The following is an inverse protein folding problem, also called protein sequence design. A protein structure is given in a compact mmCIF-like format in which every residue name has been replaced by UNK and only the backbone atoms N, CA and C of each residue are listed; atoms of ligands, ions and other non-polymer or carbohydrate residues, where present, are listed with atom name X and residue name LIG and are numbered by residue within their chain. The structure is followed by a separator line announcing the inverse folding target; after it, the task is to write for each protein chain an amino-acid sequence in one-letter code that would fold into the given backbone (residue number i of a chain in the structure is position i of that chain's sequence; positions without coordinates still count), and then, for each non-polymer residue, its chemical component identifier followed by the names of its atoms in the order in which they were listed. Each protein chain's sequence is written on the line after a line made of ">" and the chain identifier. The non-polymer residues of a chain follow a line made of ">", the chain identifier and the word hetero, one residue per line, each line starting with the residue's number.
data_IF_708997408356
#
_entry.id   IF_708997408356
#
_cell.length_a   1.000
_cell.length_b   1.000
_cell.length_c   1.000
_cell.angle_alpha   90.00
_cell.angle_beta   90.00
_cell.angle_gamma   90.00
#
_symmetry.space_group_name_H-M   'P 1'
#
loop_
_entity.id
_entity.type
_entity.pdbx_description
1 polymer ?
#
# COMPACT_ATOMS: atom_id res chain seq x y z
N UNK A 1 35.09 1.13 82.72
CA UNK A 1 36.50 0.74 81.71
C UNK A 1 37.00 1.55 80.76
N UNK A 2 38.24 1.67 80.75
CA UNK A 2 38.86 2.66 79.85
C UNK A 2 38.57 1.96 78.25
N UNK A 3 39.51 3.19 77.74
CA UNK A 3 39.99 2.29 76.13
C UNK A 3 38.93 2.79 75.32
N UNK A 4 39.21 3.33 73.67
CA UNK A 4 40.51 3.98 72.94
C UNK A 4 39.80 4.40 71.81
N UNK A 5 40.15 5.56 71.55
CA UNK A 5 40.75 5.61 70.11
C UNK A 5 40.25 5.40 68.41
N UNK A 6 39.95 6.25 67.54
CA UNK A 6 40.46 5.59 66.65
C UNK A 6 40.16 5.25 65.44
N UNK A 7 39.82 5.73 64.22
CA UNK A 7 40.11 5.42 62.48
C UNK A 7 38.77 5.04 61.64
N UNK A 8 39.15 6.11 60.88
CA UNK A 8 39.37 6.26 59.69
C UNK A 8 38.42 5.61 58.61
N UNK A 9 38.32 5.86 57.83
CA UNK A 9 37.97 5.66 55.82
C UNK A 9 36.72 4.25 55.92
N UNK A 10 36.55 4.71 54.86
CA UNK A 10 36.84 5.32 53.96
C UNK A 10 35.15 5.46 52.71
N UNK A 11 34.88 5.94 51.76
CA UNK A 11 34.80 5.40 50.15
C UNK A 11 33.24 4.83 50.28
N UNK A 12 32.75 5.03 49.31
CA UNK A 12 33.33 5.80 47.75
C UNK A 12 31.62 5.87 47.14
N UNK A 13 31.71 6.90 45.66
CA UNK A 13 30.77 6.65 45.21
C UNK A 13 29.21 6.62 45.08
N UNK A 14 28.98 8.05 44.62
CA UNK A 14 27.89 8.23 43.37
C UNK A 14 26.66 7.43 42.93
N UNK A 15 25.91 7.94 42.64
CA UNK A 15 24.71 7.47 41.82
C UNK A 15 23.74 9.14 41.65
N UNK A 16 24.31 9.91 40.67
CA UNK A 16 23.61 10.97 39.92
C UNK A 16 22.31 9.96 39.18
N UNK A 17 21.69 9.87 39.44
CA UNK A 17 19.98 9.95 38.97
C UNK A 17 19.90 11.12 37.68
N UNK A 18 20.40 11.21 36.84
CA UNK A 18 20.42 11.90 35.33
C UNK A 18 18.75 11.33 34.64
N UNK A 19 18.03 11.29 34.61
CA UNK A 19 16.81 11.79 34.43
C UNK A 19 17.16 11.81 32.95
N UNK A 20 17.79 11.38 31.76
CA UNK A 20 17.45 11.60 30.28
C UNK A 20 17.04 10.57 29.14
N UNK A 21 15.93 11.21 28.78
CA UNK A 21 15.45 10.38 27.53
C UNK A 21 14.72 9.22 27.44
N UNK A 22 13.41 9.29 27.69
CA UNK A 22 12.35 8.61 27.23
C UNK A 22 12.31 8.96 25.40
N UNK A 23 13.66 8.19 24.80
CA UNK A 23 13.64 8.05 23.66
C UNK A 23 13.40 6.67 22.96
N UNK A 24 11.84 5.93 23.18
CA UNK A 24 11.96 4.67 22.41
C UNK A 24 12.35 4.24 21.51
N UNK A 25 13.82 4.01 20.84
CA UNK A 25 14.49 3.94 19.96
C UNK A 25 13.53 2.80 19.41
N UNK A 26 12.67 3.27 18.34
CA UNK A 26 12.00 2.06 17.14
C UNK A 26 13.33 1.48 16.51
N UNK A 27 13.49 0.32 16.83
CA UNK A 27 14.79 -0.46 16.44
C UNK A 27 14.24 -0.35 14.50
N UNK A 28 14.98 0.73 13.65
CA UNK A 28 14.80 0.50 12.36
C UNK A 28 15.84 -0.74 12.28
N UNK A 29 15.46 -1.86 11.72
CA UNK A 29 15.60 -2.96 10.78
C UNK A 29 15.76 -2.47 9.84
N UNK A 30 17.26 -2.11 9.38
CA UNK A 30 17.37 -1.72 7.66
C UNK A 30 17.47 -2.81 7.23
N UNK A 31 16.18 -2.94 5.93
CA UNK A 31 16.74 -4.13 5.62
C UNK A 31 17.77 -4.19 4.68
N UNK A 32 18.91 -5.32 5.28
CA UNK A 32 19.86 -5.21 3.96
C UNK A 32 19.28 -5.09 2.57
N UNK A 33 20.24 -4.07 1.72
CA UNK A 33 19.35 -3.99 0.46
C UNK A 33 19.57 -2.58 -0.31
N UNK A 34 18.65 -1.86 0.41
CA UNK A 34 17.98 -0.81 -0.14
C UNK A 34 18.77 0.56 0.07
N UNK A 35 20.07 0.86 1.16
CA UNK A 35 20.65 1.43 1.84
C UNK A 35 21.87 2.20 0.91
N UNK A 36 21.56 2.28 -0.28
CA UNK A 36 22.24 2.59 -1.03
C UNK A 36 21.98 3.29 -2.86
N UNK A 37 20.38 3.55 -2.60
CA UNK A 37 20.23 4.42 -3.40
C UNK A 37 20.53 5.71 -3.23
N UNK A 38 21.06 6.49 -3.91
CA UNK A 38 21.69 8.00 -4.50
C UNK A 38 20.08 8.45 -4.19
N UNK A 39 20.26 9.80 -3.09
CA UNK A 39 19.33 10.21 -3.21
C UNK A 39 18.63 10.96 -4.82
N UNK A 40 17.68 10.09 -5.21
CA UNK A 40 17.55 10.93 -6.02
C UNK A 40 17.33 9.75 -7.48
N UNK A 41 17.71 8.82 -7.34
CA UNK A 41 17.30 7.52 -8.53
C UNK A 41 15.91 6.92 -8.86
N UNK A 42 15.19 7.40 -9.58
CA UNK A 42 13.89 7.22 -10.30
C UNK A 42 13.89 5.32 -9.89
N UNK A 43 12.77 4.96 -9.42
CA UNK A 43 12.25 3.36 -9.82
C UNK A 43 12.05 2.83 -10.72
N UNK A 44 12.15 2.26 -11.53
CA UNK A 44 11.62 1.74 -12.66
C UNK A 44 10.44 0.61 -12.58
N UNK A 45 9.85 1.01 -12.53
CA UNK A 45 8.42 -0.29 -11.79
C UNK A 45 7.51 -0.80 -13.31
N UNK A 46 7.38 -1.90 -12.53
CA UNK A 46 6.53 -2.51 -14.21
C UNK A 46 5.00 -2.52 -13.03
N UNK A 47 3.90 -2.58 -13.77
CA UNK A 47 2.80 -3.36 -12.92
C UNK A 47 1.85 -4.50 -13.72
N UNK A 48 1.56 -5.15 -12.90
CA UNK A 48 1.12 -6.52 -13.45
C UNK A 48 -0.32 -6.22 -13.45
N UNK A 49 -1.01 -7.05 -14.52
CA UNK A 49 -2.80 -6.92 -13.98
C UNK A 49 -2.95 -7.49 -12.73
N UNK A 50 -4.01 -6.79 -12.17
CA UNK A 50 -4.33 -7.42 -10.47
C UNK A 50 -5.02 -8.87 -10.87
N UNK A 51 -4.74 -9.79 -9.97
CA UNK A 51 -5.26 -10.88 -9.68
C UNK A 51 -6.52 -10.95 -9.34
N UNK A 52 -7.50 -11.56 -9.64
CA UNK A 52 -8.80 -11.65 -9.68
C UNK A 52 -9.70 -12.35 -9.16
N UNK A 53 -11.25 -13.00 -9.28
CA UNK A 53 -12.03 -14.16 -9.55
C UNK A 53 -13.14 -13.68 -10.30
N UNK A 54 -13.31 -14.37 -11.30
CA UNK A 54 -14.79 -14.47 -11.83
C UNK A 54 -15.50 -15.83 -12.18
N UNK A 55 -16.66 -15.80 -13.08
CA UNK A 55 -17.32 -16.97 -12.95
C UNK A 55 -16.61 -18.14 -13.40
N UNK A 56 -15.17 -18.02 -14.55
CA UNK A 56 -14.44 -19.19 -15.25
C UNK A 56 -13.47 -19.60 -14.29
N UNK A 57 -12.86 -18.91 -13.57
CA UNK A 57 -12.21 -19.21 -12.53
C UNK A 57 -11.38 -18.26 -11.45
N UNK A 58 -10.25 -18.39 -11.43
CA UNK A 58 -9.19 -17.37 -10.80
C UNK A 58 -8.16 -17.06 -10.77
N UNK A 59 -8.02 -16.03 -11.25
CA UNK A 59 -6.53 -15.16 -11.75
C UNK A 59 -5.88 -15.23 -10.27
N UNK A 60 -4.83 -16.17 -9.76
CA UNK A 60 -3.67 -16.24 -8.79
C UNK A 60 -2.79 -15.13 -8.48
N UNK A 61 -2.56 -14.73 -7.56
CA UNK A 61 -1.07 -13.76 -7.50
C UNK A 61 -0.27 -14.73 -6.96
N UNK A 62 0.58 -15.24 -7.65
CA UNK A 62 1.91 -16.37 -6.90
C UNK A 62 2.94 -15.04 -7.06
N UNK A 63 2.67 -14.26 -6.74
CA UNK A 63 3.84 -13.09 -6.45
C UNK A 63 4.03 -12.41 -4.98
N UNK A 64 2.41 -12.59 -4.86
CA UNK A 64 1.82 -11.77 -3.67
C UNK A 64 2.92 -12.48 -2.15
N UNK A 65 2.96 -11.92 -1.67
CA UNK A 65 3.49 -12.15 0.07
C UNK A 65 2.36 -12.80 0.67
N UNK A 66 0.97 -12.55 0.61
CA UNK A 66 -0.04 -12.80 1.54
C UNK A 66 -0.95 -13.67 0.32
N UNK A 67 -1.85 -14.29 1.14
CA UNK A 67 -2.59 -15.66 0.96
C UNK A 67 -4.09 -14.62 0.46
N UNK A 68 -4.64 -14.61 -0.64
CA UNK A 68 -5.96 -13.20 -0.91
C UNK A 68 -6.95 -14.19 -1.26
N UNK A 69 -8.02 -14.00 -0.71
CA UNK A 69 -9.14 -14.50 -0.96
C UNK A 69 -10.05 -13.19 -1.19
N UNK A 70 -10.64 -14.09 -2.41
CA UNK A 70 -10.93 -12.50 -3.37
C UNK A 70 -12.83 -13.11 -3.82
N UNK A 71 -13.21 -12.33 -3.45
CA UNK A 71 -14.76 -12.29 -3.72
C UNK A 71 -15.18 -12.28 -4.95
N UNK A 72 -16.18 -13.01 -5.99
CA UNK A 72 -16.45 -12.78 -7.32
C UNK A 72 -16.53 -11.33 -8.01
N UNK A 73 -15.69 -11.16 -8.77
CA UNK A 73 -15.53 -9.78 -9.62
C UNK A 73 -15.49 -10.14 -11.09
N UNK A 74 -14.64 -9.15 -12.00
CA UNK A 74 -14.86 -9.38 -13.55
C UNK A 74 -13.05 -8.90 -13.60
N UNK A 75 -12.90 -9.46 -14.93
CA UNK A 75 -11.84 -9.23 -15.67
C UNK A 75 -11.70 -7.96 -16.10
N UNK A 76 -12.55 -7.73 -16.49
CA UNK A 76 -12.61 -5.92 -17.12
C UNK A 76 -12.05 -4.99 -15.70
N UNK A 77 -13.41 -5.70 -14.92
CA UNK A 77 -12.68 -4.31 -13.12
C UNK A 77 -11.89 -4.71 -12.97
N UNK A 78 -10.82 -5.56 -12.57
CA UNK A 78 -9.25 -5.95 -12.51
C UNK A 78 -8.66 -4.79 -13.45
N UNK A 79 -8.72 -5.13 -14.40
CA UNK A 79 -7.86 -4.30 -15.71
C UNK A 79 -8.07 -2.89 -15.27
N UNK A 80 -9.27 -2.37 -14.88
CA UNK A 80 -9.45 -0.86 -14.63
C UNK A 80 -9.32 -0.51 -13.54
N UNK A 81 -9.17 -1.12 -12.50
CA UNK A 81 -7.76 -1.30 -10.97
C UNK A 81 -6.55 -1.19 -11.07
N UNK A 82 -6.46 -1.80 -12.08
CA UNK A 82 -5.06 -1.84 -12.40
C UNK A 82 -4.41 -0.71 -13.56
N UNK A 83 -5.32 -0.32 -14.26
CA UNK A 83 -5.32 1.29 -14.72
C UNK A 83 -5.33 2.73 -14.47
N UNK A 84 -5.82 2.55 -13.05
CA UNK A 84 -5.85 3.80 -11.68
C UNK A 84 -4.65 3.20 -11.18
N UNK A 85 -3.86 1.73 -11.06
CA UNK A 85 -2.58 2.35 -10.80
C UNK A 85 -1.06 2.72 -11.57
N UNK A 86 -1.47 2.51 -12.57
CA UNK A 86 -1.16 3.92 -13.93
C UNK A 86 -1.27 4.67 -13.87
N UNK A 87 -2.09 5.55 -14.00
CA UNK A 87 -2.60 6.79 -13.58
C UNK A 87 -2.47 7.46 -12.13
N UNK A 88 -2.19 6.84 -11.67
CA UNK A 88 -1.95 7.83 -9.48
C UNK A 88 -0.24 7.35 -10.05
N UNK A 89 0.27 6.49 -10.13
CA UNK A 89 1.68 6.30 -10.38
C UNK A 89 2.59 7.12 -11.20
N UNK A 90 1.71 7.34 -12.21
CA UNK A 90 2.80 7.99 -13.89
C UNK A 90 2.88 9.69 -13.30
N UNK A 91 2.20 10.27 -11.91
CA UNK A 91 2.03 11.51 -11.48
C UNK A 91 3.20 11.75 -10.92
N UNK A 92 3.88 10.57 -10.29
CA UNK A 92 5.42 10.48 -9.44
C UNK A 92 6.55 10.33 -9.77
N UNK A 93 6.85 11.58 -9.80
CA UNK A 93 8.65 11.74 -10.81
C UNK A 93 9.45 10.35 -10.22
N UNK A 94 9.58 9.65 -8.90
CA UNK A 94 10.79 8.57 -8.38
C UNK A 94 10.12 7.74 -9.22
N UNK A 95 9.21 7.37 -10.02
CA UNK A 95 8.64 5.83 -10.38
C UNK A 95 9.00 6.01 -12.20
N UNK A 96 9.76 5.38 -12.60
CA UNK A 96 9.40 5.21 -14.29
C UNK A 96 8.68 3.96 -14.59
N UNK A 97 7.76 4.27 -14.79
CA UNK A 97 6.41 3.34 -15.41
C UNK A 97 7.25 2.32 -16.53
N UNK A 98 7.06 1.27 -16.77
CA UNK A 98 6.94 0.56 -18.20
C UNK A 98 5.96 0.31 -18.20
N UNK A 99 5.70 0.92 -19.94
CA UNK A 99 4.42 0.84 -20.17
C UNK A 99 3.42 -0.59 -20.30
N UNK A 100 2.12 -0.26 -20.60
CA UNK A 100 1.19 -1.63 -20.17
C UNK A 100 1.76 -2.64 -21.51
N UNK A 101 2.03 -1.48 -23.23
CA UNK A 101 1.88 -3.40 -23.77
C UNK A 101 3.08 -3.64 -23.82
N UNK A 102 4.04 -3.55 -23.11
CA UNK A 102 5.46 -3.97 -22.58
C UNK A 102 5.12 -4.96 -21.84
N UNK A 103 4.65 -4.59 -20.86
CA UNK A 103 4.34 -5.83 -19.71
C UNK A 103 3.83 -6.93 -20.34
N UNK A 104 2.61 -6.71 -21.23
CA UNK A 104 1.61 -7.69 -21.85
C UNK A 104 2.63 -8.49 -23.08
N UNK A 105 3.68 -8.00 -23.34
CA UNK A 105 4.28 -8.53 -24.42
C UNK A 105 5.77 -9.35 -23.57
N UNK A 106 5.76 -9.35 -22.19
CA UNK A 106 6.82 -9.82 -20.99
C UNK A 106 5.47 -10.59 -20.99
N UNK A 107 4.29 -11.19 -20.73
CA UNK A 107 3.61 -11.76 -20.32
C UNK A 107 4.08 -13.62 -20.23
N UNK A 108 4.16 -14.00 -18.71
CA UNK A 108 4.61 -15.51 -18.70
C UNK A 108 2.52 -16.27 -18.78
N UNK A 109 3.04 -17.20 -18.15
CA UNK A 109 2.27 -18.13 -18.10
C UNK A 109 1.44 -18.16 -16.23
N UNK A 110 2.84 -17.05 -15.57
CA UNK A 110 2.17 -16.98 -14.24
C UNK A 110 3.25 -14.95 -13.85
N UNK A 111 2.38 -14.83 -12.53
CA UNK A 111 3.12 -13.37 -12.88
C UNK A 111 4.36 -13.49 -12.25
N UNK A 112 5.30 -14.61 -11.67
CA UNK A 112 6.41 -14.76 -11.50
C UNK A 112 7.19 -14.90 -12.80
N UNK A 113 7.03 -15.40 -13.63
CA UNK A 113 7.00 -15.39 -15.26
C UNK A 113 7.45 -14.25 -15.25
N UNK A 114 6.20 -13.65 -15.44
CA UNK A 114 6.17 -12.27 -16.34
C UNK A 114 7.10 -11.11 -15.91
N UNK A 115 7.10 -11.29 -14.39
CA UNK A 115 8.30 -10.60 -13.67
C UNK A 115 9.94 -11.29 -14.08
N UNK A 116 10.32 -12.06 -13.88
CA UNK A 116 11.26 -12.68 -14.51
C UNK A 116 11.54 -11.83 -15.63
N UNK A 117 10.80 -12.26 -17.06
CA UNK A 117 10.39 -11.55 -18.26
C UNK A 117 10.94 -10.58 -18.58
N UNK A 118 10.01 -9.55 -17.43
CA UNK A 118 10.06 -7.91 -17.67
C UNK A 118 11.76 -7.62 -16.98
N UNK A 119 12.22 -8.29 -15.79
CA UNK A 119 13.64 -7.97 -15.91
C UNK A 119 15.08 -7.98 -16.62
N UNK A 120 14.61 -9.23 -17.13
CA UNK A 120 15.50 -9.44 -18.61
C UNK A 120 14.98 -9.04 -19.48
N UNK A 121 14.54 -8.01 -19.99
CA UNK A 121 13.82 -7.04 -21.44
C UNK A 121 13.98 -5.96 -21.25
N UNK A 122 13.52 -5.16 -19.78
CA UNK A 122 12.93 -4.01 -19.47
C UNK A 122 14.60 -3.60 -18.37
N UNK A 123 14.83 -4.52 -17.55
CA UNK A 123 15.34 -4.11 -16.57
C UNK A 123 14.65 -3.10 -15.15
N UNK A 124 13.60 -3.72 -15.12
CA UNK A 124 12.71 -3.34 -13.72
C UNK A 124 13.27 -3.47 -12.45
N UNK A 125 13.46 -2.82 -11.70
CA UNK A 125 14.14 -2.32 -10.64
C UNK A 125 13.03 -3.37 -9.30
N UNK A 126 11.66 -2.74 -9.73
CA UNK A 126 10.51 -3.62 -8.72
C UNK A 126 9.61 -3.82 -10.02
N UNK A 127 8.38 -4.62 -9.17
CA UNK A 127 7.21 -4.69 -10.20
C UNK A 127 6.00 -4.61 -8.85
N UNK A 128 5.14 -3.55 -9.04
CA UNK A 128 3.76 -3.54 -8.57
C UNK A 128 2.82 -4.85 -8.26
N UNK A 129 2.51 -5.55 -7.86
CA UNK A 129 1.38 -6.63 -8.23
C UNK A 129 0.31 -7.02 -7.25
N UNK A 130 -1.11 -7.30 -7.13
CA UNK A 130 -1.93 -7.20 -6.41
C UNK A 130 -3.06 -8.03 -6.68
N UNK A 131 -4.29 -7.34 -6.05
CA UNK A 131 -5.56 -8.20 -6.55
C UNK A 131 -6.67 -7.07 -6.31
N UNK A 132 -7.90 -7.51 -6.74
CA UNK A 132 -8.89 -7.46 -6.89
C UNK A 132 -9.83 -7.81 -5.82
N UNK A 133 -10.33 -7.54 -4.30
CA UNK A 133 -10.23 -8.69 -3.76
C UNK A 133 -11.78 -8.41 -4.01
N UNK A 134 -12.55 -7.49 -3.63
CA UNK A 134 -14.09 -7.32 -3.71
C UNK A 134 -14.69 -5.71 -4.90
N UNK A 135 -15.61 -5.87 -5.12
CA UNK A 135 -16.54 -4.76 -5.75
C UNK A 135 -18.02 -5.06 -5.13
N UNK A 136 -18.25 -3.89 -3.97
CA UNK A 136 -19.57 -4.15 -4.01
C UNK A 136 -19.84 -2.90 -4.28
N UNK A 137 -21.05 -3.28 -5.49
CA UNK A 137 -22.16 -2.43 -6.09
C UNK A 137 -23.11 -2.06 -4.86
N UNK A 138 -23.20 -0.13 -5.34
CA UNK A 138 -24.20 0.59 -4.73
C UNK A 138 -25.69 0.02 -5.02
N UNK A 139 -26.42 -0.42 -4.36
CA UNK A 139 -27.88 -0.98 -4.15
C UNK A 139 -28.56 0.38 -3.90
N UNK A 140 -30.13 0.65 -4.93
CA UNK A 140 -31.37 1.99 -4.28
C UNK A 140 -30.79 2.90 -5.09
N UNK A 141 -31.46 3.81 -4.40
CA UNK A 141 -31.56 5.14 -4.77
C UNK A 141 -30.02 5.45 -4.16
N UNK A 142 -29.34 6.26 -5.78
CA UNK A 142 -27.92 6.88 -5.59
C UNK A 142 -27.42 8.20 -4.47
N UNK A 143 -29.19 8.71 -4.17
CA UNK A 143 -28.76 9.68 -3.25
C UNK A 143 -28.98 9.23 -1.77
N UNK A 144 -29.85 7.90 -2.10
CA UNK A 144 -30.24 7.66 -0.16
C UNK A 144 -30.30 5.64 -0.32
N UNK A 145 -28.73 5.57 -0.64
CA UNK A 145 -28.62 4.11 -1.31
C UNK A 145 -28.72 3.17 -0.06
N UNK A 146 -29.86 1.93 -0.17
CA UNK A 146 -30.13 0.82 0.69
C UNK A 146 -28.08 0.39 1.10
N UNK A 147 -27.66 0.11 0.04
CA UNK A 147 -26.21 -0.37 0.09
C UNK A 147 -25.73 0.20 -0.61
N UNK A 148 -24.29 0.90 0.66
CA UNK A 148 -23.52 1.93 -0.12
C UNK A 148 -22.51 0.65 -0.94
N UNK A 149 -21.79 1.59 -1.91
CA UNK A 149 -20.83 0.83 -3.01
C UNK A 149 -19.49 0.81 -1.70
N UNK A 150 -18.68 0.15 -2.08
CA UNK A 150 -17.81 -0.44 -1.44
C UNK A 150 -16.14 -0.98 -2.14
N UNK A 151 -15.07 -0.90 -2.09
CA UNK A 151 -13.56 -1.76 -2.85
C UNK A 151 -13.08 -2.56 -1.64
N UNK A 152 -12.66 -3.59 -2.20
CA UNK A 152 -11.09 -4.20 -1.11
C UNK A 152 -10.12 -4.30 -2.62
N UNK A 153 -9.01 -3.63 -2.51
CA UNK A 153 -7.98 -3.86 -2.90
C UNK A 153 -6.65 -4.31 -2.57
N UNK A 154 -5.91 -5.11 -2.74
CA UNK A 154 -4.23 -5.46 -2.38
C UNK A 154 -3.23 -5.14 -3.04
N UNK A 155 -2.41 -4.11 -2.61
CA UNK A 155 -0.98 -3.98 -3.54
C UNK A 155 0.02 -4.76 -3.10
N UNK A 156 1.18 -5.09 -3.56
CA UNK A 156 2.32 -5.17 -2.99
C UNK A 156 3.89 -4.63 -4.24
N UNK A 157 4.56 -4.15 -3.85
CA UNK A 157 5.58 -3.67 -4.76
C UNK A 157 7.28 -4.47 -4.48
N UNK A 158 7.51 -5.78 -5.00
CA UNK A 158 8.27 -6.91 -4.98
C UNK A 158 9.25 -6.03 -6.29
N UNK A 159 10.60 -6.16 -5.19
CA UNK A 159 12.42 -6.05 -5.79
C UNK A 159 12.42 -6.96 -6.31
N UNK A 160 12.96 -6.75 -8.04
CA UNK A 160 12.88 -7.95 -9.15
C UNK A 160 13.99 -8.88 -8.71
N UNK A 161 15.46 -8.08 -7.82
CA UNK A 161 16.56 -8.58 -7.57
C UNK A 161 16.35 -9.64 -6.48
N UNK A 162 15.65 -9.31 -5.74
CA UNK A 162 15.98 -10.14 -4.14
C UNK A 162 14.32 -11.22 -4.17
N UNK A 163 13.43 -10.58 -5.37
CA UNK A 163 11.78 -11.19 -4.96
C UNK A 163 11.28 -10.85 -3.89
N UNK A 164 12.05 -10.31 -2.58
CA UNK A 164 11.50 -9.40 -1.42
C UNK A 164 10.18 -8.56 -1.85
N UNK A 165 9.39 -8.49 -1.13
CA UNK A 165 8.10 -7.44 -0.93
C UNK A 165 9.13 -6.38 -0.14
N UNK A 166 9.06 -5.26 -0.64
CA UNK A 166 9.38 -4.40 -0.15
C UNK A 166 8.32 -2.83 0.49
N UNK A 167 7.44 -3.04 0.14
CA UNK A 167 6.21 -2.73 0.54
C UNK A 167 4.74 -3.62 0.18
N UNK A 168 3.66 -3.47 1.07
CA UNK A 168 2.72 -4.04 1.16
C UNK A 168 1.70 -3.04 1.24
N UNK A 169 0.15 -3.14 0.82
CA UNK A 169 -0.58 -2.40 1.18
C UNK A 169 -2.19 -2.87 1.22
N UNK A 170 -3.08 -2.97 2.03
CA UNK A 170 -4.61 -3.43 1.72
C UNK A 170 -5.60 -2.43 2.48
N UNK A 171 -6.95 -2.15 1.34
CA UNK A 171 -7.66 -0.98 1.80
C UNK A 171 -8.81 -1.70 1.08
N UNK A 172 -9.78 -1.61 2.75
CA UNK A 172 -11.16 -2.07 1.99
C UNK A 172 -11.93 -0.96 2.81
N UNK A 173 -12.72 0.11 1.57
CA UNK A 173 -13.78 1.18 1.59
C UNK A 173 -15.32 0.59 1.27
N UNK A 174 -15.67 1.97 1.91
CA UNK A 174 -17.11 1.95 1.48
C UNK A 174 -17.45 3.41 1.44
N UNK A 175 -18.27 4.24 0.56
CA UNK A 175 -18.81 5.29 0.48
C UNK A 175 -19.59 6.37 1.33
N UNK A 176 -18.99 5.92 2.49
CA UNK A 176 -19.25 6.64 3.90
C UNK A 176 -19.94 7.77 3.95
N UNK A 177 -21.14 7.82 4.37
CA UNK A 177 -22.07 8.93 4.23
C UNK A 177 -20.88 9.96 5.43
N UNK A 178 -21.33 11.43 4.45
CA UNK A 178 -20.30 12.07 5.82
C UNK A 178 -21.17 12.92 6.98
N UNK A 179 -20.89 12.98 7.77
CA UNK A 179 -21.28 13.26 9.30
C UNK A 179 -22.70 13.95 8.93
N UNK A 180 -23.38 14.05 10.29
CA UNK A 180 -24.55 14.92 9.83
C UNK A 180 -24.66 16.38 9.32
N UNK A 181 -23.92 17.04 10.05
CA UNK A 181 -23.25 18.32 10.34
C UNK A 181 -22.94 18.66 8.71
N UNK A 182 -22.27 17.58 8.22
CA UNK A 182 -21.98 17.85 6.58
C UNK A 182 -22.69 18.60 5.71
N UNK A 183 -23.67 17.25 5.62
CA UNK A 183 -24.94 17.26 5.48
C UNK A 183 -25.75 18.61 5.14
N UNK A 184 -25.94 19.26 6.13
CA UNK A 184 -26.60 20.61 6.45
C UNK A 184 -25.69 21.57 5.60
N UNK A 185 -24.60 21.69 5.51
CA UNK A 185 -23.66 22.57 5.50
C UNK A 185 -23.45 22.17 3.57
N UNK A 186 -23.31 21.56 3.10
CA UNK A 186 -23.42 21.04 1.49
C UNK A 186 -24.76 21.46 0.91
N UNK A 187 -26.00 21.38 1.96
CA UNK A 187 -26.99 21.43 1.56
C UNK A 187 -27.51 23.33 1.18
N UNK A 188 -27.12 23.60 2.39
CA UNK A 188 -27.43 24.92 2.39
C UNK A 188 -26.38 25.93 1.38
N UNK A 189 -24.40 25.18 1.01
CA UNK A 189 -23.87 26.54 0.61
C UNK A 189 -23.90 25.75 -1.01
N UNK A 190 -23.98 24.45 -1.67
CA UNK A 190 -23.54 24.23 -2.59
C UNK A 190 -25.07 23.84 -3.52
N UNK A 191 -26.27 23.67 -2.88
CA UNK A 191 -27.30 23.75 -3.35
C UNK A 191 -27.61 21.74 -4.33
N UNK A 192 -26.02 20.91 -4.11
CA UNK A 192 -25.86 19.76 -5.09
C UNK A 192 -26.55 18.69 -3.54
N UNK A 193 -27.99 18.03 -4.25
CA UNK A 193 -27.45 16.51 -3.82
C UNK A 193 -26.33 15.82 -4.24
N UNK A 194 -25.37 15.44 -2.96
CA UNK A 194 -24.40 14.39 -3.17
C UNK A 194 -25.01 13.22 -3.92
N UNK A 195 -25.01 12.73 -5.27
CA UNK A 195 -25.11 11.41 -5.56
C UNK A 195 -23.47 10.43 -4.42
N UNK A 196 -24.25 9.26 -3.84
CA UNK A 196 -23.42 8.12 -3.67
C UNK A 196 -22.47 7.89 -4.57
N UNK A 197 -21.14 7.60 -4.18
CA UNK A 197 -19.89 6.64 -5.54
C UNK A 197 -20.36 5.34 -5.98
N UNK A 198 -19.79 5.40 -6.87
CA UNK A 198 -19.68 3.68 -7.08
C UNK A 198 -19.09 2.83 -6.89
N UNK A 199 -19.09 1.47 -6.86
CA UNK A 199 -17.52 0.87 -6.23
C UNK A 199 -16.47 1.04 -6.86
N UNK A 200 -16.19 1.28 -8.40
CA UNK A 200 -15.07 1.84 -9.06
C UNK A 200 -14.47 2.92 -8.38
N UNK A 201 -15.42 3.93 -8.62
CA UNK A 201 -14.83 5.14 -7.61
C UNK A 201 -14.26 5.02 -6.42
N UNK A 202 -14.61 4.31 -5.48
CA UNK A 202 -14.48 3.84 -4.03
C UNK A 202 -12.93 3.24 -4.31
N UNK A 203 -13.14 2.03 -5.28
CA UNK A 203 -11.18 1.64 -6.03
C UNK A 203 -10.85 2.17 -6.20
N UNK A 204 -10.83 3.03 -6.79
CA UNK A 204 -9.80 4.66 -7.14
C UNK A 204 -9.74 4.93 -5.92
N UNK A 205 -10.21 5.65 -5.05
CA UNK A 205 -9.80 6.08 -3.65
C UNK A 205 -8.74 5.31 -3.07
N UNK A 206 -9.41 3.89 -3.06
CA UNK A 206 -8.54 2.89 -2.23
C UNK A 206 -6.75 2.55 -3.22
N UNK A 207 -6.65 2.62 -4.22
CA UNK A 207 -5.51 3.00 -5.30
C UNK A 207 -4.77 3.94 -4.92
N UNK A 208 -5.25 5.26 -5.23
CA UNK A 208 -5.14 6.53 -4.43
C UNK A 208 -4.08 6.33 -3.02
N UNK A 209 -4.82 6.14 -2.02
CA UNK A 209 -4.63 5.84 -0.77
C UNK A 209 -3.21 4.73 -0.64
N UNK A 210 -3.63 3.27 -1.09
CA UNK A 210 -2.16 2.61 -1.39
C UNK A 210 -1.09 3.64 -1.48
N UNK A 211 -1.20 3.94 -2.93
CA UNK A 211 0.50 4.67 -3.79
C UNK A 211 0.73 5.61 -2.63
N UNK A 212 -0.01 6.55 -2.06
CA UNK A 212 0.32 7.21 -1.10
C UNK A 212 1.09 6.68 0.04
N UNK A 213 0.55 5.93 0.39
CA UNK A 213 1.25 5.10 1.72
C UNK A 213 2.38 4.60 1.28
N UNK A 214 2.80 3.59 -0.01
CA UNK A 214 3.97 3.14 -0.98
C UNK A 214 4.76 4.15 -0.96
N UNK A 215 4.74 5.05 -1.69
CA UNK A 215 5.72 6.23 -1.41
C UNK A 215 6.02 7.06 -0.76
N UNK A 216 5.02 6.91 0.54
CA UNK A 216 5.94 7.50 1.84
C UNK A 216 6.85 6.67 2.72
N UNK A 217 6.79 5.45 1.88
CA UNK A 217 7.41 4.29 2.97
C UNK A 217 8.97 3.80 1.75
N UNK A 218 8.28 3.78 0.46
CA UNK A 218 9.75 3.47 -0.37
C UNK A 218 10.26 4.76 -0.47
N UNK A 219 11.57 4.73 -0.18
CA UNK A 219 12.57 5.75 -0.05
C UNK A 219 14.07 5.35 -0.58
#
# INVERSE_FOLDING_TARGET
>A
MRAKLRGWAALCCSLVVAVGGSGCASIREALPGLARGERGASLKVAILPLAYRDERGVVECDLCPDRLVMAPTSREDALLVTAFFYEVLDSHPRFVLVEEGRVEAARGATMAETMRNLRAREGVDAVLVGALLELRARMGDPRAPGRRAGAAVYAALIDSASQAAIWRGYRDWDDRAPARWQQGFTRVVRGATRVSKTALEVAREAVESLVEDMVRKVR
#
